data_IF_424617719215
#
_entry.id   IF_424617719215
#
_cell.length_a   1.000
_cell.length_b   1.000
_cell.length_c   1.000
_cell.angle_alpha   90.00
_cell.angle_beta   90.00
_cell.angle_gamma   90.00
#
_symmetry.space_group_name_H-M   'P 1'
#
loop_
_entity.id
_entity.type
_entity.pdbx_description
1 polymer ?
#
# COMPACT_ATOMS: atom_id res chain seq x y z
N UNK A 1 27.46 7.27 -20.44
CA UNK A 1 26.79 8.09 -19.05
C UNK A 1 25.32 7.27 -19.19
N UNK A 2 24.36 7.41 -20.06
CA UNK A 2 22.88 6.92 -20.08
C UNK A 2 22.56 5.23 -19.50
N UNK A 3 23.93 4.24 -20.15
CA UNK A 3 23.44 3.36 -19.96
C UNK A 3 23.72 2.91 -18.22
N UNK A 4 24.49 3.67 -17.54
CA UNK A 4 24.46 3.71 -15.93
C UNK A 4 23.17 4.06 -15.14
N UNK A 5 22.67 5.24 -16.17
CA UNK A 5 21.56 5.71 -15.18
C UNK A 5 20.58 5.03 -15.64
N UNK A 6 20.49 4.47 -16.29
CA UNK A 6 18.82 3.52 -17.11
C UNK A 6 19.11 2.32 -15.88
N UNK A 7 20.51 1.27 -15.42
CA UNK A 7 20.41 0.33 -14.83
C UNK A 7 20.33 1.04 -13.25
N UNK A 8 20.41 2.28 -12.93
CA UNK A 8 20.58 2.55 -11.54
C UNK A 8 18.90 2.73 -11.61
N UNK A 9 18.12 3.21 -12.49
CA UNK A 9 16.41 3.12 -12.36
C UNK A 9 15.94 1.76 -12.52
N UNK A 10 16.88 0.85 -12.99
CA UNK A 10 16.21 -0.65 -12.88
C UNK A 10 16.42 -0.76 -11.30
N UNK A 11 17.47 -0.26 -10.41
CA UNK A 11 17.43 -0.79 -9.47
C UNK A 11 16.49 -0.19 -8.59
N UNK A 12 16.45 1.12 -8.93
CA UNK A 12 15.33 1.38 -8.45
C UNK A 12 13.92 1.09 -7.99
N UNK A 13 13.48 0.43 -9.18
CA UNK A 13 11.98 -0.37 -9.49
C UNK A 13 11.99 -0.91 -8.72
N UNK A 14 13.50 -1.97 -9.13
CA UNK A 14 13.39 -3.06 -8.04
C UNK A 14 13.25 -3.35 -6.60
N UNK A 15 13.75 -2.22 -5.97
CA UNK A 15 14.11 -1.38 -4.71
C UNK A 15 12.30 -1.12 -4.19
N UNK A 16 11.42 -0.37 -5.54
CA UNK A 16 10.16 0.23 -5.08
C UNK A 16 8.79 -0.56 -5.46
N UNK A 17 9.18 -2.01 -6.20
CA UNK A 17 8.39 -2.72 -5.86
C UNK A 17 8.40 -3.87 -4.53
N UNK A 18 9.80 -3.79 -3.94
CA UNK A 18 9.48 -4.60 -2.63
C UNK A 18 8.83 -3.66 -1.69
N UNK A 19 9.07 -2.35 -1.89
CA UNK A 19 8.59 -1.30 -0.88
C UNK A 19 6.78 -1.56 -1.25
N UNK A 20 6.16 -1.48 -2.46
CA UNK A 20 4.97 -1.62 -2.75
C UNK A 20 4.83 -3.28 -1.85
N UNK A 21 5.37 -4.30 -2.24
CA UNK A 21 5.11 -5.92 -1.65
C UNK A 21 4.82 -5.42 -0.21
N UNK A 22 5.71 -4.91 0.58
CA UNK A 22 6.05 -4.56 1.75
C UNK A 22 4.21 -4.03 2.24
N UNK A 23 4.26 -2.56 1.50
CA UNK A 23 3.62 -1.78 2.03
C UNK A 23 1.72 -2.90 1.90
N UNK A 24 1.91 -3.40 1.19
CA UNK A 24 0.66 -4.58 0.84
C UNK A 24 0.44 -5.52 1.93
N UNK A 25 1.66 -6.24 2.29
CA UNK A 25 1.47 -7.09 3.28
C UNK A 25 1.31 -6.26 4.71
N UNK A 26 2.06 -5.54 4.66
CA UNK A 26 1.44 -4.12 6.05
C UNK A 26 -0.08 -4.06 5.77
N UNK A 27 -0.80 -3.67 4.85
CA UNK A 27 -2.20 -3.58 5.02
C UNK A 27 -3.19 -4.81 5.17
N UNK A 28 -2.74 -5.47 4.37
CA UNK A 28 -3.00 -7.03 4.84
C UNK A 28 -3.58 -7.40 6.09
N UNK A 29 -2.15 -7.16 7.20
CA UNK A 29 -2.44 -7.40 8.28
C UNK A 29 -3.34 -6.30 9.22
N UNK A 30 -2.73 -4.95 8.65
CA UNK A 30 -3.78 -3.95 9.52
C UNK A 30 -5.04 -4.09 9.42
N UNK A 31 -5.62 -4.71 8.19
CA UNK A 31 -7.08 -5.00 7.74
C UNK A 31 -7.61 -6.31 8.42
N UNK A 32 -6.59 -7.35 8.60
CA UNK A 32 -7.09 -8.46 9.76
C UNK A 32 -7.30 -7.93 11.23
N UNK A 33 -6.18 -7.39 11.87
CA UNK A 33 -6.17 -6.59 12.72
C UNK A 33 -7.64 -5.79 12.82
N UNK A 34 -8.11 -4.90 12.47
CA UNK A 34 -9.29 -4.52 12.11
C UNK A 34 -10.36 -5.60 12.41
N UNK A 35 -10.33 -6.31 11.25
CA UNK A 35 -11.49 -7.42 11.73
C UNK A 35 -11.54 -8.35 13.09
N UNK A 36 -10.38 -8.30 13.32
CA UNK A 36 -10.54 -9.37 14.82
C UNK A 36 -11.00 -8.39 15.85
N UNK A 37 -10.97 -6.94 15.63
CA UNK A 37 -10.87 -5.95 16.41
C UNK A 37 -12.70 -5.87 16.81
N UNK A 38 -13.33 -5.69 15.42
CA UNK A 38 -14.84 -5.52 15.04
C UNK A 38 -15.50 -6.96 15.48
N UNK A 39 -14.68 -8.16 15.10
CA UNK A 39 -15.62 -9.45 15.98
C UNK A 39 -15.37 -9.54 17.29
N UNK A 40 -14.44 -9.18 17.95
CA UNK A 40 -14.50 -9.10 19.54
C UNK A 40 -15.12 -8.23 19.93
N UNK A 41 -15.78 -6.87 19.77
CA UNK A 41 -16.64 -6.06 20.19
C UNK A 41 -18.01 -6.50 19.65
N UNK A 42 -18.30 -7.05 18.82
CA UNK A 42 -19.52 -7.53 18.61
C UNK A 42 -19.58 -9.21 19.63
N UNK A 43 -18.67 -9.43 19.76
CA UNK A 43 -18.72 -10.75 20.52
C UNK A 43 -19.11 -10.64 22.07
N UNK A 44 -18.51 -9.13 22.25
CA UNK A 44 -18.81 -8.82 23.44
C UNK A 44 -20.31 -8.29 24.24
N UNK A 45 -20.59 -7.60 22.86
CA UNK A 45 -22.13 -7.30 23.14
C UNK A 45 -22.79 -8.40 22.91
N UNK A 46 -23.03 -9.15 22.11
CA UNK A 46 -23.83 -10.23 22.24
C UNK A 46 -23.73 -11.20 23.46
N UNK A 47 -22.59 -11.29 24.19
CA UNK A 47 -22.49 -11.81 25.53
C UNK A 47 -23.30 -10.96 26.70
N UNK A 48 -23.43 -9.65 26.44
CA UNK A 48 -23.93 -9.23 27.29
C UNK A 48 -25.92 -8.98 27.10
N UNK A 49 -25.94 -9.49 25.87
CA UNK A 49 -27.73 -10.07 25.29
C UNK A 49 -27.74 -10.86 25.81
N UNK A 50 -27.24 -12.22 25.51
CA UNK A 50 -27.08 -13.73 26.18
C UNK A 50 -27.51 -13.43 27.88
N UNK A 51 -26.46 -13.08 28.49
CA UNK A 51 -26.59 -13.16 29.94
C UNK A 51 -27.45 -11.98 30.58
N UNK A 52 -28.26 -11.26 29.78
CA UNK A 52 -29.23 -10.59 30.16
C UNK A 52 -30.39 -11.08 30.24
N UNK A 53 -30.35 -12.28 28.84
CA UNK A 53 -31.80 -12.66 28.16
C UNK A 53 -31.69 -14.18 28.86
N UNK A 54 -30.73 -14.72 29.86
CA UNK A 54 -30.17 -15.76 30.88
C UNK A 54 -30.58 -15.38 32.61
N UNK A 55 -30.56 -14.61 32.73
CA UNK A 55 -31.26 -13.55 34.29
C UNK A 55 -32.35 -13.59 34.75
N UNK A 56 -32.69 -15.16 35.38
CA UNK A 56 -33.93 -15.61 35.61
C UNK A 56 -33.62 -15.30 37.68
N UNK A 57 -34.90 -15.10 37.95
CA UNK A 57 -34.89 -14.74 39.49
C UNK A 57 -34.57 -13.75 40.19
N UNK A 58 -34.13 -13.60 41.63
CA UNK A 58 -33.87 -12.42 41.96
C UNK A 58 -32.06 -12.85 41.98
N UNK A 59 -31.73 -13.65 42.23
CA UNK A 59 -30.64 -13.75 42.72
C UNK A 59 -29.43 -14.02 41.26
N UNK A 60 -29.67 -14.17 39.91
CA UNK A 60 -29.61 -14.46 38.35
C UNK A 60 -29.40 -12.69 38.06
N UNK A 61 -30.32 -11.59 38.41
CA UNK A 61 -30.81 -10.51 38.69
C UNK A 61 -29.70 -9.96 39.29
N UNK A 62 -29.46 -10.42 40.06
CA UNK A 62 -28.48 -9.64 40.76
C UNK A 62 -27.00 -9.61 40.26
N UNK A 63 -26.70 -10.91 40.48
CA UNK A 63 -25.94 -11.51 39.32
C UNK A 63 -25.38 -10.62 38.08
N UNK A 64 -26.21 -10.63 37.62
CA UNK A 64 -26.05 -9.37 36.09
C UNK A 64 -26.02 -8.18 36.54
N UNK A 65 -26.51 -7.65 37.49
CA UNK A 65 -26.26 -6.12 37.37
C UNK A 65 -25.25 -6.04 38.23
N UNK A 66 -24.58 -6.93 39.32
CA UNK A 66 -22.88 -6.87 39.54
C UNK A 66 -22.24 -6.77 38.44
N UNK A 67 -22.33 -8.06 37.53
CA UNK A 67 -21.28 -8.16 36.28
C UNK A 67 -21.53 -6.96 35.44
N UNK A 68 -22.92 -6.67 34.51
CA UNK A 68 -22.54 -5.70 34.02
C UNK A 68 -21.60 -4.17 33.79
N UNK A 69 -21.30 -3.84 34.44
CA UNK A 69 -20.33 -2.49 34.60
C UNK A 69 -18.82 -3.20 33.88
N UNK A 70 -18.63 -4.56 34.60
CA UNK A 70 -17.65 -4.99 34.20
C UNK A 70 -17.68 -5.07 32.79
N UNK A 71 -18.26 -6.21 32.10
CA UNK A 71 -19.01 -5.77 30.39
C UNK A 71 -18.97 -4.79 30.06
N UNK A 72 -19.53 -3.77 30.68
CA UNK A 72 -19.21 -2.38 29.76
C UNK A 72 -17.63 -1.75 29.90
N UNK A 73 -17.04 -1.77 30.92
CA UNK A 73 -15.48 -1.69 30.51
C UNK A 73 -15.40 -2.59 29.49
N UNK A 74 -15.46 -3.49 29.42
CA UNK A 74 -14.31 -4.42 28.32
C UNK A 74 -15.32 -3.77 26.55
N UNK A 75 -16.33 -3.80 26.73
CA UNK A 75 -17.07 -3.31 25.32
C UNK A 75 -16.33 -1.69 25.14
N UNK A 76 -16.34 -0.69 26.18
CA UNK A 76 -15.46 0.38 25.49
C UNK A 76 -14.21 0.34 25.24
N UNK A 77 -13.96 -1.14 26.09
CA UNK A 77 -11.65 -0.90 25.96
C UNK A 77 -12.03 -1.81 24.03
N UNK A 78 -12.75 -2.76 23.97
CA UNK A 78 -12.73 -3.00 22.54
C UNK A 78 -12.64 -2.05 21.33
N UNK A 79 -14.53 -0.63 21.78
CA UNK A 79 -14.47 -0.08 20.97
C UNK A 79 -12.83 0.78 20.69
N UNK A 80 -12.17 0.88 21.75
CA UNK A 80 -11.00 1.91 21.75
C UNK A 80 -9.96 1.25 20.62
N UNK A 81 -9.83 -0.23 21.10
CA UNK A 81 -9.52 -0.67 20.35
C UNK A 81 -9.74 -1.20 18.46
N UNK A 82 -11.50 -1.07 18.23
CA UNK A 82 -11.69 -0.99 17.10
C UNK A 82 -11.08 0.67 16.23
N UNK A 83 -11.20 1.34 17.11
CA UNK A 83 -10.89 2.83 16.78
C UNK A 83 -9.61 2.73 16.51
N UNK A 84 -8.40 2.30 17.15
CA UNK A 84 -7.06 2.06 16.43
C UNK A 84 -6.69 1.64 15.66
N UNK A 85 -7.32 0.36 15.64
CA UNK A 85 -6.82 -0.23 14.24
C UNK A 85 -7.29 0.15 12.56
N UNK A 86 -8.28 0.91 13.54
CA UNK A 86 -9.19 1.61 12.37
C UNK A 86 -8.58 2.90 11.59
N UNK A 87 -7.25 3.44 12.45
CA UNK A 87 -6.64 4.76 12.05
C UNK A 87 -5.43 3.80 11.83
N UNK A 88 -4.68 2.75 12.09
CA UNK A 88 -3.67 1.92 11.70
C UNK A 88 -4.12 1.38 10.11
N UNK A 89 -5.27 0.85 9.65
CA UNK A 89 -5.82 0.84 8.56
C UNK A 89 -5.56 1.90 7.57
N UNK A 90 -5.95 3.00 8.21
CA UNK A 90 -6.34 3.98 7.35
C UNK A 90 -4.57 4.70 7.25
N UNK A 91 -3.82 4.89 8.08
CA UNK A 91 -2.66 4.74 7.67
C UNK A 91 -1.69 4.30 6.99
N UNK A 92 -1.87 2.86 6.74
CA UNK A 92 -0.92 1.83 6.02
C UNK A 92 -2.14 2.10 4.46
N UNK A 93 -2.77 2.62 4.72
CA UNK A 93 -3.57 2.22 2.80
C UNK A 93 -2.83 3.89 2.82
N UNK A 94 -2.53 5.20 3.30
CA UNK A 94 -1.81 6.00 2.49
C UNK A 94 -0.57 5.84 2.35
N UNK A 95 0.19 4.84 2.94
CA UNK A 95 1.82 4.51 2.87
C UNK A 95 1.84 3.45 1.15
N UNK A 96 0.61 2.48 1.28
CA UNK A 96 0.47 1.93 0.05
C UNK A 96 0.28 2.74 -0.93
N UNK A 97 -0.29 3.71 -0.82
CA UNK A 97 -0.79 4.79 -2.12
C UNK A 97 0.64 5.57 -2.65
N UNK A 98 1.35 6.01 -1.32
CA UNK A 98 2.68 6.65 -2.20
C UNK A 98 3.31 6.02 -2.43
N UNK A 99 4.28 4.29 -1.35
CA UNK A 99 4.68 3.42 -2.50
C UNK A 99 4.39 2.90 -3.90
N UNK A 100 2.50 3.24 -4.50
CA UNK A 100 2.35 2.84 -5.78
C UNK A 100 2.72 3.96 -6.26
N UNK A 101 2.84 5.17 -6.09
CA UNK A 101 2.76 6.41 -7.08
C UNK A 101 4.42 6.97 -7.13
N UNK A 102 5.33 5.89 -5.65
CA UNK A 102 6.78 6.30 -6.25
C UNK A 102 7.23 5.12 -7.28
N UNK A 103 6.73 3.93 -7.73
CA UNK A 103 6.81 2.93 -8.03
C UNK A 103 6.19 3.16 -9.11
N UNK A 104 5.41 3.65 -9.29
CA UNK A 104 4.89 4.35 -10.78
C UNK A 104 6.03 5.67 -11.46
N UNK A 105 6.31 6.73 -11.04
CA UNK A 105 6.90 7.48 -11.12
C UNK A 105 8.60 7.07 -11.72
N UNK A 106 9.21 6.07 -10.85
CA UNK A 106 9.84 5.01 -11.19
C UNK A 106 9.75 4.59 -12.60
N UNK A 107 9.34 4.02 -13.06
CA UNK A 107 8.73 3.50 -13.92
C UNK A 107 8.28 4.52 -15.50
N UNK A 108 7.84 5.58 -15.12
CA UNK A 108 7.58 6.35 -15.84
C UNK A 108 8.56 7.08 -16.48
N UNK A 109 10.02 7.73 -15.64
CA UNK A 109 11.27 8.20 -15.36
C UNK A 109 11.79 7.14 -16.14
N UNK A 110 11.83 5.79 -15.75
CA UNK A 110 12.40 4.76 -16.68
C UNK A 110 12.35 5.08 -18.79
N UNK A 111 10.57 4.82 -18.49
CA UNK A 111 10.31 4.65 -19.88
C UNK A 111 10.69 6.15 -20.88
N UNK A 112 10.94 7.45 -19.84
CA UNK A 112 11.08 8.47 -20.82
C UNK A 112 13.00 8.25 -20.99
N UNK A 113 13.33 8.12 -20.15
CA UNK A 113 15.19 7.94 -20.77
C UNK A 113 15.21 6.73 -21.79
N UNK A 114 14.74 5.38 -21.81
CA UNK A 114 15.40 5.01 -22.82
C UNK A 114 14.61 5.24 -24.44
N UNK A 115 12.65 6.31 -24.13
CA UNK A 115 12.50 6.68 -24.81
C UNK A 115 13.79 8.04 -25.94
N UNK A 116 14.58 9.08 -24.81
CA UNK A 116 15.27 10.10 -24.69
C UNK A 116 16.54 9.31 -25.73
N UNK A 117 16.89 8.20 -24.81
CA UNK A 117 18.32 7.14 -25.76
C UNK A 117 17.90 6.57 -27.28
N UNK A 118 16.76 6.21 -27.43
CA UNK A 118 16.41 5.68 -28.66
C UNK A 118 16.03 6.53 -29.71
N UNK A 119 15.81 8.10 -28.98
CA UNK A 119 15.63 9.17 -30.28
C UNK A 119 17.70 10.03 -30.30
N UNK A 120 17.83 9.78 -29.44
CA UNK A 120 19.46 10.04 -29.49
C UNK A 120 20.60 9.37 -30.83
N UNK A 121 19.84 7.75 -30.44
CA UNK A 121 20.08 6.47 -31.47
C UNK A 121 20.14 7.20 -32.77
N UNK A 122 18.95 6.94 -32.91
CA UNK A 122 18.26 7.58 -34.51
C UNK A 122 18.97 8.82 -35.18
N UNK A 123 19.15 9.93 -34.10
CA UNK A 123 19.54 11.20 -34.67
C UNK A 123 21.53 10.86 -35.42
N UNK A 124 21.99 9.95 -34.54
CA UNK A 124 23.40 10.19 -34.77
C UNK A 124 23.59 9.31 -35.94
N UNK A 125 22.61 7.80 -35.81
CA UNK A 125 22.54 6.70 -37.11
C UNK A 125 21.97 8.03 -38.37
N UNK A 126 21.00 8.68 -38.15
CA UNK A 126 20.68 9.46 -39.61
C UNK A 126 22.04 10.51 -39.88
N UNK A 127 22.30 11.25 -39.05
CA UNK A 127 23.92 11.82 -39.16
C UNK A 127 24.66 11.42 -39.86
N UNK A 128 25.25 9.80 -39.41
CA UNK A 128 26.12 9.02 -40.21
C UNK A 128 26.07 9.03 -41.19
N UNK A 129 24.65 8.73 -41.66
CA UNK A 129 24.13 8.28 -42.95
C UNK A 129 23.96 9.65 -43.83
N UNK A 130 24.02 10.50 -43.62
CA UNK A 130 23.82 12.27 -44.08
C UNK A 130 24.88 12.20 -44.58
N UNK A 131 26.38 12.44 -43.74
CA UNK A 131 27.51 12.49 -43.58
C UNK A 131 28.70 11.42 -44.67
N UNK A 132 28.11 10.38 -45.08
CA UNK A 132 28.18 9.20 -46.10
C UNK A 132 27.35 9.46 -47.11
N UNK A 133 26.67 9.81 -47.56
CA UNK A 133 25.70 10.16 -48.51
C UNK A 133 26.34 11.21 -49.11
N UNK A 134 26.99 12.55 -48.60
CA UNK A 134 27.84 13.81 -48.74
C UNK A 134 28.99 13.57 -49.29
N UNK A 135 29.85 12.46 -49.03
CA UNK A 135 31.04 11.68 -49.06
C UNK A 135 31.25 11.26 -50.38
N UNK A 136 30.64 10.33 -50.31
CA UNK A 136 29.96 9.34 -51.64
C UNK A 136 29.15 10.35 -53.15
N UNK A 137 28.59 11.35 -53.06
CA UNK A 137 28.47 12.54 -54.30
C UNK A 137 29.85 12.97 -54.73
N UNK A 138 30.22 12.26 -55.84
CA UNK A 138 31.27 12.63 -56.76
C UNK A 138 31.36 14.04 -56.88
N UNK A 139 32.02 15.11 -56.65
CA UNK A 139 32.24 16.43 -57.36
C UNK A 139 32.55 16.02 -58.55
N UNK A 140 31.31 16.12 -59.45
CA UNK A 140 30.62 16.58 -61.06
C UNK A 140 30.90 18.07 -61.13
N UNK A 141 31.93 18.54 -61.57
CA UNK A 141 32.33 19.37 -62.25
C UNK A 141 32.88 18.94 -63.67
#
# INVERSE_FOLDING_TARGET
>A
MSSARIRSLHALIRVRKKEVDEARAGMARALAAESAALADLERQLTQIEVERDEAEGDAGRESFRLWLPIAQENVARAEQVVLRTRNDSMRVREELIQANAAFKAAQTLLEKREEEERVLLARREQAELDDLARRARPFFL
#
